data_IF_017214839387
#
_entry.id   IF_017214839387
#
_cell.length_a   1.000
_cell.length_b   1.000
_cell.length_c   1.000
_cell.angle_alpha   90.00
_cell.angle_beta   90.00
_cell.angle_gamma   90.00
#
_symmetry.space_group_name_H-M   'P 1'
#
loop_
_entity.id
_entity.type
_entity.pdbx_description
1 polymer ?
#
# COMPACT_ATOMS: atom_id res chain seq x y z
N UNK A 1 -8.78 19.27 -16.83
CA UNK A 1 -8.85 19.57 -15.02
C UNK A 1 -10.35 18.59 -14.49
N UNK A 2 -10.15 17.74 -13.96
CA UNK A 2 -10.70 16.72 -12.76
C UNK A 2 -9.82 16.03 -11.89
N UNK A 3 -9.38 16.75 -11.12
CA UNK A 3 -8.66 15.00 -10.61
C UNK A 3 -9.46 14.28 -9.61
N UNK A 4 -8.65 13.23 -9.57
CA UNK A 4 -8.98 11.89 -9.23
C UNK A 4 -8.62 11.95 -7.37
N UNK A 5 -10.07 12.30 -7.03
CA UNK A 5 -10.09 11.74 -5.25
C UNK A 5 -9.40 10.74 -5.67
N UNK A 6 -8.40 10.46 -4.70
CA UNK A 6 -7.64 9.06 -3.94
C UNK A 6 -8.72 9.11 -2.75
N UNK A 7 -9.21 7.76 -2.62
CA UNK A 7 -9.62 7.15 -1.82
C UNK A 7 -8.76 7.39 -0.26
N UNK A 8 -9.68 8.23 0.32
CA UNK A 8 -9.64 8.55 2.44
C UNK A 8 -9.51 6.82 2.49
N UNK A 9 -8.70 6.07 2.40
CA UNK A 9 -7.77 5.05 3.28
C UNK A 9 -7.63 5.91 4.72
N UNK A 10 -8.67 5.95 5.72
CA UNK A 10 -8.30 6.24 6.96
C UNK A 10 -7.46 6.67 7.15
N UNK A 11 -7.31 8.15 6.96
CA UNK A 11 -5.52 9.04 7.39
C UNK A 11 -6.00 9.69 9.02
N UNK A 12 -5.93 8.73 9.34
CA UNK A 12 -5.42 8.79 11.02
C UNK A 12 -3.99 8.73 10.38
N UNK A 13 -3.26 10.05 10.06
CA UNK A 13 -2.06 10.56 10.30
C UNK A 13 -1.15 10.11 11.79
N UNK A 14 -0.48 9.26 11.54
CA UNK A 14 -0.01 8.43 13.04
C UNK A 14 0.59 9.65 14.06
N UNK A 15 0.77 11.21 13.20
CA UNK A 15 0.61 12.24 14.13
C UNK A 15 0.01 12.88 15.09
N UNK A 16 -1.23 12.41 14.78
CA UNK A 16 -2.82 12.61 15.09
C UNK A 16 -3.17 11.17 16.12
N UNK A 17 -2.23 10.58 16.38
CA UNK A 17 -2.63 9.43 17.28
C UNK A 17 -1.75 9.77 18.84
N UNK A 18 -3.37 10.02 19.70
CA UNK A 18 -2.99 10.35 20.99
C UNK A 18 -3.43 9.61 21.65
N UNK A 19 -2.50 9.00 22.93
CA UNK A 19 -2.92 8.03 23.83
C UNK A 19 -3.60 7.91 25.00
N UNK A 20 -3.51 9.53 25.34
CA UNK A 20 -4.84 9.84 26.04
C UNK A 20 -6.23 10.01 25.50
N UNK A 21 -6.36 9.36 24.30
CA UNK A 21 -8.13 9.42 24.08
C UNK A 21 -8.21 7.33 24.31
N UNK A 22 -7.13 6.79 24.57
CA UNK A 22 -7.72 5.16 24.80
C UNK A 22 -8.10 5.32 26.29
N UNK A 23 -9.35 4.85 26.21
CA UNK A 23 -10.23 5.19 27.35
C UNK A 23 -10.05 3.94 28.07
N UNK A 24 -9.26 2.89 27.73
CA UNK A 24 -8.78 1.57 28.60
C UNK A 24 -7.65 2.01 29.05
N UNK A 25 -7.33 1.72 30.63
CA UNK A 25 -5.91 2.35 30.94
C UNK A 25 -5.13 1.16 31.13
N UNK A 26 -5.64 -0.02 30.60
CA UNK A 26 -4.42 -1.18 30.69
C UNK A 26 -3.96 -1.10 29.26
N UNK A 27 -4.80 -0.62 27.93
CA UNK A 27 -4.57 -0.77 27.15
C UNK A 27 -3.52 0.74 26.91
N UNK A 28 -3.73 1.50 27.33
CA UNK A 28 -3.16 2.80 27.99
C UNK A 28 -1.13 2.72 27.83
N UNK A 29 -1.66 1.85 29.16
CA UNK A 29 0.01 2.20 29.82
C UNK A 29 0.64 0.88 28.99
N UNK A 30 -0.20 0.18 28.34
CA UNK A 30 0.62 -0.91 27.19
C UNK A 30 1.32 -0.02 26.37
N UNK A 31 0.66 0.80 25.70
CA UNK A 31 0.64 1.56 24.21
C UNK A 31 1.97 2.32 24.68
N UNK A 32 1.85 3.48 26.08
CA UNK A 32 3.24 4.05 25.99
C UNK A 32 4.08 3.38 26.59
N UNK A 33 4.10 2.52 27.07
CA UNK A 33 5.34 1.56 27.33
C UNK A 33 6.00 0.93 26.33
N UNK A 34 5.70 0.29 25.22
CA UNK A 34 5.84 -0.33 24.29
C UNK A 34 6.57 1.06 22.99
N UNK A 35 5.64 2.51 23.12
CA UNK A 35 5.86 2.89 21.61
C UNK A 35 6.92 4.45 22.43
N UNK A 36 6.70 4.78 23.77
CA UNK A 36 7.65 5.81 24.46
C UNK A 36 9.20 6.18 23.75
N UNK A 37 9.77 5.30 23.30
CA UNK A 37 11.37 4.84 22.99
C UNK A 37 11.07 4.90 21.39
N UNK A 38 9.98 4.93 20.56
CA UNK A 38 9.77 4.96 18.84
C UNK A 38 10.81 6.34 18.40
N UNK A 39 11.31 5.89 17.39
CA UNK A 39 11.83 7.46 16.72
C UNK A 39 10.85 7.56 15.91
N UNK A 40 10.41 8.97 16.48
CA UNK A 40 9.35 9.98 15.64
C UNK A 40 9.59 10.42 14.23
N UNK A 41 10.70 10.05 13.55
CA UNK A 41 11.17 9.90 12.10
C UNK A 41 11.25 8.66 11.69
N UNK A 42 10.50 8.31 10.79
CA UNK A 42 10.86 7.28 10.09
C UNK A 42 11.61 7.15 9.11
N UNK A 43 12.76 6.15 9.16
CA UNK A 43 13.68 5.68 8.49
C UNK A 43 12.92 5.83 6.96
N UNK A 44 13.59 6.55 6.51
CA UNK A 44 13.21 6.80 4.49
C UNK A 44 14.31 5.76 4.32
N UNK A 45 14.34 4.65 3.75
CA UNK A 45 15.35 4.29 2.86
C UNK A 45 16.06 5.20 1.88
N UNK A 46 16.78 4.79 1.83
CA UNK A 46 18.09 5.40 0.78
C UNK A 46 17.19 5.56 -0.28
N UNK A 47 17.69 6.21 -1.85
CA UNK A 47 16.67 6.26 -2.88
C UNK A 47 17.92 5.40 -3.61
N UNK A 48 17.68 4.01 -4.18
CA UNK A 48 18.70 3.24 -5.46
C UNK A 48 17.83 3.68 -6.25
N UNK A 49 18.45 3.46 -7.42
CA UNK A 49 18.25 3.64 -9.08
C UNK A 49 17.52 2.19 -9.50
N UNK A 50 16.36 2.12 -9.86
CA UNK A 50 15.77 0.72 -10.23
C UNK A 50 16.45 0.01 -10.88
N UNK A 51 16.27 -1.53 -11.25
CA UNK A 51 16.87 -2.19 -11.88
C UNK A 51 17.00 -1.77 -13.29
N UNK A 52 17.55 -2.18 -13.76
CA UNK A 52 18.07 -2.11 -15.39
C UNK A 52 17.10 -2.88 -16.01
N UNK A 53 17.23 -3.83 -15.45
CA UNK A 53 16.45 -5.26 -16.75
C UNK A 53 14.96 -4.88 -16.58
N UNK A 54 14.21 -4.64 -15.24
CA UNK A 54 12.67 -5.17 -15.05
C UNK A 54 12.30 -3.63 -14.42
N UNK A 55 12.67 -2.66 -14.90
CA UNK A 55 12.72 -1.35 -13.85
C UNK A 55 12.19 -1.08 -12.30
N UNK A 56 11.91 -2.57 -12.02
CA UNK A 56 11.63 -2.83 -10.74
C UNK A 56 12.21 -1.85 -9.63
N UNK A 57 11.46 -0.93 -8.45
CA UNK A 57 12.19 -0.39 -7.48
C UNK A 57 13.11 -1.00 -6.57
N UNK A 58 14.20 -0.86 -6.70
CA UNK A 58 15.46 -1.28 -5.86
C UNK A 58 15.19 -1.03 -4.40
N UNK A 59 15.65 -1.89 -3.17
CA UNK A 59 16.17 -1.58 -2.10
C UNK A 59 17.55 -1.42 -1.86
N UNK A 60 18.07 -0.83 -0.95
CA UNK A 60 19.61 -0.97 -0.78
C UNK A 60 20.21 -2.51 -0.08
N UNK A 61 19.23 -2.59 0.88
CA UNK A 61 19.52 -4.32 1.34
C UNK A 61 19.08 -5.45 0.71
N UNK A 62 18.62 -5.14 -0.80
CA UNK A 62 18.41 -6.18 -1.46
C UNK A 62 19.21 -8.07 -1.76
N UNK A 63 19.42 -8.65 -1.98
CA UNK A 63 19.89 -9.64 -1.92
C UNK A 63 20.22 -9.26 -3.59
N UNK A 64 21.06 -10.05 -4.33
CA UNK A 64 21.15 -10.09 -5.62
C UNK A 64 20.13 -10.72 -6.78
N UNK A 65 19.92 -11.85 -5.88
CA UNK A 65 18.42 -12.66 -6.38
C UNK A 65 17.14 -12.27 -6.31
N UNK A 66 16.87 -11.08 -6.00
CA UNK A 66 15.45 -10.35 -5.75
C UNK A 66 15.03 -10.21 -6.88
N UNK A 67 15.98 -9.11 -7.84
CA UNK A 67 14.80 -8.82 -9.58
C UNK A 67 15.00 -9.60 -9.91
N UNK A 68 14.36 -10.21 -11.07
CA UNK A 68 14.09 -10.66 -12.62
C UNK A 68 15.12 -11.19 -12.78
N UNK A 69 16.02 -12.25 -11.95
CA UNK A 69 17.24 -13.10 -12.13
C UNK A 69 17.85 -13.11 -13.41
N UNK A 70 17.95 -12.05 -13.80
CA UNK A 70 18.98 -11.64 -15.10
C UNK A 70 17.89 -11.93 -16.54
N UNK A 71 16.69 -11.46 -16.55
CA UNK A 71 15.74 -12.02 -17.64
C UNK A 71 15.65 -13.43 -17.65
N UNK A 72 15.80 -14.21 -16.79
CA UNK A 72 14.95 -15.56 -16.70
C UNK A 72 13.51 -15.50 -15.99
N UNK A 73 12.85 -14.18 -16.01
CA UNK A 73 11.79 -14.13 -15.40
C UNK A 73 11.02 -13.22 -16.32
N UNK A 74 10.20 -13.74 -17.19
CA UNK A 74 9.77 -12.14 -18.09
C UNK A 74 8.05 -12.01 -17.32
N UNK A 75 8.44 -11.02 -16.54
CA UNK A 75 6.80 -10.23 -15.81
C UNK A 75 6.19 -9.92 -16.72
N UNK A 76 5.40 -10.87 -17.67
CA UNK A 76 3.99 -10.45 -19.10
C UNK A 76 3.08 -10.03 -17.74
N UNK A 77 2.84 -8.46 -17.90
CA UNK A 77 1.97 -7.68 -17.43
C UNK A 77 0.69 -7.74 -18.99
N UNK A 78 -0.66 -9.00 -18.57
CA UNK A 78 -0.99 -9.00 -19.92
C UNK A 78 -2.21 -7.46 -19.73
N UNK A 79 -2.12 -7.12 -21.20
CA UNK A 79 -3.85 -6.28 -21.07
C UNK A 79 -4.67 -6.49 -20.66
N UNK A 80 -5.06 -5.90 -19.46
CA UNK A 80 -6.56 -6.02 -18.89
C UNK A 80 -7.45 -5.96 -19.11
N UNK A 81 -8.22 -7.08 -19.85
CA UNK A 81 -9.48 -7.24 -20.44
C UNK A 81 -10.28 -6.05 -20.33
N UNK A 82 -10.49 -5.61 -21.71
CA UNK A 82 -12.00 -4.27 -20.91
C UNK A 82 -13.28 -4.62 -20.43
N UNK A 83 -13.47 -5.40 -20.42
CA UNK A 83 -14.68 -5.78 -19.68
C UNK A 83 -14.31 -5.95 -17.61
N UNK A 84 -12.87 -6.36 -17.56
CA UNK A 84 -12.50 -6.09 -16.22
C UNK A 84 -12.48 -4.57 -15.81
N UNK A 85 -11.36 -4.23 -16.94
CA UNK A 85 -11.51 -2.53 -16.39
C UNK A 85 -12.86 -2.10 -16.29
N UNK A 86 -13.96 -2.21 -16.92
CA UNK A 86 -15.32 -2.00 -17.13
C UNK A 86 -15.88 -1.73 -15.54
N UNK A 87 -16.00 -3.33 -15.24
CA UNK A 87 -16.35 -3.79 -13.69
C UNK A 87 -15.60 -3.04 -12.49
N UNK A 88 -14.31 -2.79 -12.36
CA UNK A 88 -13.59 -1.95 -11.35
C UNK A 88 -13.85 -0.55 -11.34
N UNK A 89 -13.74 0.34 -12.82
CA UNK A 89 -13.96 1.66 -12.75
C UNK A 89 -15.13 2.41 -13.13
N UNK A 90 -16.48 1.61 -13.29
CA UNK A 90 -17.54 1.93 -13.83
C UNK A 90 -18.84 2.27 -12.72
N UNK A 91 -18.97 3.54 -12.68
CA UNK A 91 -19.61 4.18 -11.59
C UNK A 91 -21.24 3.50 -11.73
N UNK A 92 -21.73 3.59 -12.69
CA UNK A 92 -23.10 3.28 -13.50
C UNK A 92 -23.28 1.71 -13.19
N UNK A 93 -22.69 0.96 -13.97
CA UNK A 93 -23.30 -0.56 -14.15
C UNK A 93 -23.47 -1.11 -13.09
N UNK A 94 -24.67 -2.20 -13.72
CA UNK A 94 -24.78 -3.26 -12.47
C UNK A 94 -24.14 -4.07 -11.53
N UNK A 95 -23.52 -4.77 -12.90
CA UNK A 95 -22.02 -5.77 -12.96
C UNK A 95 -21.02 -4.86 -12.14
N UNK A 96 -20.77 -4.05 -12.24
CA UNK A 96 -19.29 -3.25 -11.44
C UNK A 96 -20.04 -2.81 -10.37
N UNK A 97 -21.01 -2.37 -10.11
CA UNK A 97 -21.77 -2.05 -8.59
C UNK A 97 -21.25 -3.20 -8.03
N UNK A 98 -22.12 -4.27 -8.37
CA UNK A 98 -22.05 -6.08 -7.22
C UNK A 98 -20.79 -6.09 -7.31
N UNK A 99 -19.71 -6.27 -8.24
CA UNK A 99 -18.59 -6.98 -8.57
C UNK A 99 -18.10 -6.11 -6.73
N UNK A 100 -17.45 -4.48 -7.46
CA UNK A 100 -16.87 -4.03 -5.69
C UNK A 100 -17.62 -4.64 -4.76
N UNK A 101 -18.71 -4.93 -4.41
CA UNK A 101 -19.65 -4.75 -3.24
C UNK A 101 -18.87 -6.39 -2.77
N UNK A 102 -18.71 -7.33 -3.60
CA UNK A 102 -18.11 -8.75 -3.31
C UNK A 102 -16.85 -9.45 -3.74
N UNK A 103 -15.93 -8.23 -4.55
CA UNK A 103 -15.11 -8.63 -4.64
C UNK A 103 -13.98 -8.57 -2.68
N UNK A 104 -13.28 -9.72 -2.64
CA UNK A 104 -12.48 -9.68 -1.32
C UNK A 104 -11.02 -9.04 -1.79
N UNK A 105 -10.63 -7.94 -1.24
CA UNK A 105 -9.27 -7.51 -1.94
C UNK A 105 -9.04 -7.69 -0.36
N UNK A 106 -8.00 -9.17 -0.51
CA UNK A 106 -7.42 -9.34 1.04
C UNK A 106 -6.07 -7.94 1.32
N UNK A 107 -6.44 -7.43 2.51
CA UNK A 107 -5.77 -6.46 3.07
C UNK A 107 -4.58 -7.09 3.45
#
# INVERSE_FOLDING_TARGET
>A
MHGVEENVLDQTNPEDYDPENIQDDEARVFHVRVYKDLPKKHHTMKKAKNYEFCNAKKFPCEEPAFCCRKEKINIYIPELPAGLCRLFASQTDRDAKYFRKHIRVQH
#
